data_IF_684232900497
#
_entry.id   IF_684232900497
#
_cell.length_a   1.000
_cell.length_b   1.000
_cell.length_c   1.000
_cell.angle_alpha   90.00
_cell.angle_beta   90.00
_cell.angle_gamma   90.00
#
_symmetry.space_group_name_H-M   'P 1'
#
loop_
_entity.id
_entity.type
_entity.pdbx_description
1 polymer ?
#
# COMPACT_ATOMS: atom_id res chain seq x y z
N UNK A 1 -20.53 8.50 -28.56
CA UNK A 1 -20.53 8.67 -26.86
C UNK A 1 -20.89 7.31 -26.31
N UNK A 2 -19.94 7.11 -25.58
CA UNK A 2 -20.42 6.01 -24.78
C UNK A 2 -21.74 5.67 -24.05
N UNK A 3 -22.32 4.87 -24.26
CA UNK A 3 -22.99 5.14 -22.65
C UNK A 3 -23.43 4.67 -21.52
N UNK A 4 -24.17 5.21 -20.86
CA UNK A 4 -23.97 4.81 -18.78
C UNK A 4 -24.01 3.56 -19.11
N UNK A 5 -23.73 2.34 -19.68
CA UNK A 5 -23.91 1.22 -19.42
C UNK A 5 -22.45 0.65 -19.65
N UNK A 6 -21.46 1.25 -20.38
CA UNK A 6 -19.92 0.91 -20.97
C UNK A 6 -19.32 1.68 -20.05
N UNK A 7 -19.64 2.98 -19.54
CA UNK A 7 -19.12 3.55 -18.22
C UNK A 7 -18.87 2.81 -16.99
N UNK A 8 -20.02 2.32 -16.51
CA UNK A 8 -20.27 1.47 -15.52
C UNK A 8 -19.11 0.08 -15.93
N UNK A 9 -19.76 -0.57 -17.00
CA UNK A 9 -18.84 -1.96 -17.04
C UNK A 9 -17.06 -1.23 -16.82
N UNK A 10 -17.01 -0.23 -18.04
CA UNK A 10 -15.29 0.28 -17.37
C UNK A 10 -14.81 0.41 -16.31
N UNK A 11 -15.30 0.94 -15.14
CA UNK A 11 -15.64 1.05 -13.94
C UNK A 11 -15.14 -0.43 -13.67
N UNK A 12 -16.07 -0.81 -13.33
CA UNK A 12 -15.93 -2.22 -12.73
C UNK A 12 -15.12 -2.94 -13.06
N UNK A 13 -14.68 -3.09 -14.53
CA UNK A 13 -13.44 -3.35 -14.41
C UNK A 13 -12.41 -3.18 -13.61
N UNK A 14 -11.88 -1.66 -13.97
CA UNK A 14 -11.09 -0.62 -13.14
C UNK A 14 -10.40 -1.14 -11.65
N UNK A 15 -12.11 -1.03 -11.33
CA UNK A 15 -12.15 -1.57 -10.22
C UNK A 15 -11.84 -3.15 -9.39
N UNK A 16 -12.08 -3.74 -10.03
CA UNK A 16 -11.55 -4.98 -10.31
C UNK A 16 -10.36 -5.82 -10.65
N UNK A 17 -9.69 -4.70 -11.15
CA UNK A 17 -7.68 -4.86 -11.63
C UNK A 17 -7.16 -4.84 -10.40
N UNK A 18 -6.49 -6.25 -10.62
CA UNK A 18 -4.91 -6.45 -9.15
C UNK A 18 -4.08 -5.24 -9.43
N UNK A 19 -3.71 -4.71 -10.73
CA UNK A 19 -3.17 -3.38 -10.60
C UNK A 19 -3.49 -2.37 -9.86
N UNK A 20 -2.89 -1.85 -9.20
CA UNK A 20 -3.35 -0.02 -8.70
C UNK A 20 -3.18 0.94 -9.40
N UNK A 21 -4.69 1.29 -9.78
CA UNK A 21 -4.62 2.67 -10.87
C UNK A 21 -5.41 4.26 -10.03
N UNK A 22 -4.27 5.04 -10.40
CA UNK A 22 -4.33 6.36 -10.02
C UNK A 22 -4.45 7.27 -10.87
N UNK A 23 -5.52 7.87 -10.97
CA UNK A 23 -5.70 9.15 -11.49
C UNK A 23 -5.26 10.36 -10.92
N UNK A 24 -4.47 11.32 -10.82
CA UNK A 24 -4.34 12.45 -10.58
C UNK A 24 -4.11 13.88 -11.64
N UNK A 25 -4.60 14.94 -11.23
CA UNK A 25 -4.94 15.89 -11.79
C UNK A 25 -3.49 16.93 -11.93
N UNK A 26 -3.01 17.92 -12.58
CA UNK A 26 -2.29 18.77 -12.38
C UNK A 26 -1.90 19.45 -11.15
N UNK A 27 -2.72 19.63 -9.78
CA UNK A 27 -2.47 19.79 -8.41
C UNK A 27 -2.12 19.12 -7.55
N UNK A 28 -1.60 17.52 -8.22
CA UNK A 28 -0.76 15.80 -7.84
C UNK A 28 -2.65 15.52 -7.01
N UNK A 29 -3.90 16.01 -7.08
CA UNK A 29 -5.07 15.91 -6.00
C UNK A 29 -5.23 14.02 -7.09
N UNK A 30 -5.63 13.28 -6.20
CA UNK A 30 -6.43 11.97 -6.79
C UNK A 30 -7.42 12.35 -7.06
N UNK A 31 -8.05 12.07 -8.30
CA UNK A 31 -9.38 12.41 -8.96
C UNK A 31 -10.11 10.58 -8.92
N UNK A 32 -9.07 9.91 -8.80
CA UNK A 32 -9.89 8.30 -8.94
C UNK A 32 -8.17 7.52 -8.57
N UNK A 33 -9.13 6.23 -7.44
CA UNK A 33 -8.36 5.13 -7.23
C UNK A 33 -8.88 4.44 -6.99
N UNK A 34 -8.73 2.89 -8.08
CA UNK A 34 -9.32 1.94 -7.67
C UNK A 34 -9.12 1.00 -6.29
N UNK A 35 -9.48 0.13 -6.14
CA UNK A 35 -9.71 -0.83 -4.93
C UNK A 35 -7.96 -1.77 -4.53
N UNK A 36 -7.26 -1.85 -5.67
CA UNK A 36 -5.93 -1.97 -5.38
C UNK A 36 -5.43 -0.70 -5.21
N UNK A 37 -5.03 0.17 -6.02
CA UNK A 37 -4.49 1.45 -5.47
C UNK A 37 -4.42 1.88 -4.09
N UNK A 38 -5.86 1.61 -3.51
CA UNK A 38 -5.85 2.23 -2.29
C UNK A 38 -5.22 1.14 -1.40
N UNK A 39 -5.86 -0.12 -1.50
CA UNK A 39 -5.06 -1.57 -1.33
C UNK A 39 -3.70 -0.78 -0.71
N UNK A 40 -2.90 -0.79 -1.63
CA UNK A 40 -1.36 -0.77 -1.90
C UNK A 40 -1.07 0.70 -1.05
N UNK A 41 -1.79 1.79 -1.22
CA UNK A 41 -1.33 3.02 -0.70
C UNK A 41 -1.48 3.42 0.73
N UNK A 42 -2.95 2.30 1.14
CA UNK A 42 -3.47 2.65 2.47
C UNK A 42 -4.10 3.61 2.61
N UNK A 43 -4.57 4.16 1.37
CA UNK A 43 -5.26 5.52 1.49
C UNK A 43 -6.14 5.69 0.60
N UNK A 44 -7.23 6.76 1.49
CA UNK A 44 -8.94 6.85 0.95
C UNK A 44 -8.66 7.06 -0.42
N UNK A 45 -10.35 7.12 -0.60
CA UNK A 45 -9.98 8.07 -2.20
C UNK A 45 -10.22 9.61 -2.03
N UNK A 46 -9.39 10.23 -3.13
CA UNK A 46 -9.16 11.65 -3.12
C UNK A 46 -7.88 12.03 -2.46
N UNK A 47 -7.34 11.05 -1.31
CA UNK A 47 -6.18 11.50 -0.55
C UNK A 47 -4.59 10.73 -1.38
N UNK A 48 -4.03 11.67 -1.36
CA UNK A 48 -2.46 11.03 -1.84
C UNK A 48 -1.65 11.04 -0.54
N UNK A 49 -0.73 9.94 -0.64
CA UNK A 49 0.06 9.81 0.52
C UNK A 49 1.06 10.59 -0.15
N UNK A 50 1.59 11.15 1.27
CA UNK A 50 2.48 12.55 0.91
C UNK A 50 3.81 12.47 0.53
N UNK A 51 4.24 11.13 0.56
CA UNK A 51 5.60 10.03 -0.05
C UNK A 51 5.46 10.15 -1.60
N UNK A 52 4.21 9.84 -2.10
CA UNK A 52 3.75 9.35 -3.57
C UNK A 52 3.57 11.31 -4.04
N UNK A 53 2.95 12.23 -3.84
CA UNK A 53 2.69 13.39 -3.86
C UNK A 53 4.58 14.10 -4.07
N UNK A 54 4.93 13.72 -3.24
CA UNK A 54 6.44 13.88 -3.05
C UNK A 54 7.22 13.60 -4.44
N UNK A 55 7.15 12.57 -5.72
CA UNK A 55 7.65 11.87 -6.35
C UNK A 55 6.96 12.05 -7.78
N UNK A 56 5.50 12.65 -7.63
CA UNK A 56 4.51 13.15 -8.39
C UNK A 56 5.42 13.98 -9.52
N UNK A 57 5.92 15.31 -9.15
CA UNK A 57 6.91 16.12 -9.77
C UNK A 57 7.53 15.82 -11.14
N UNK A 58 8.39 14.84 -10.40
CA UNK A 58 9.50 14.00 -11.35
C UNK A 58 8.68 13.03 -12.35
N UNK A 59 7.67 12.15 -12.13
CA UNK A 59 7.02 11.73 -12.76
C UNK A 59 6.55 11.94 -13.85
N UNK A 60 5.95 13.26 -13.46
CA UNK A 60 5.18 14.27 -14.79
C UNK A 60 6.46 15.02 -15.95
N UNK A 61 7.46 15.16 -15.09
CA UNK A 61 8.68 15.63 -15.88
C UNK A 61 8.58 14.74 -17.11
N UNK A 62 9.00 13.24 -16.59
CA UNK A 62 9.62 12.26 -17.53
C UNK A 62 8.20 12.04 -18.40
N UNK A 63 6.98 12.00 -18.08
CA UNK A 63 5.94 11.95 -18.98
C UNK A 63 6.03 12.78 -20.10
N UNK A 64 6.07 14.24 -19.81
CA UNK A 64 6.70 15.23 -20.35
C UNK A 64 7.46 15.08 -21.51
N UNK A 65 8.53 14.75 -21.36
CA UNK A 65 9.87 14.47 -21.92
C UNK A 65 9.89 13.44 -23.10
N UNK A 66 8.74 12.17 -22.83
CA UNK A 66 9.27 10.49 -22.77
C UNK A 66 7.75 10.13 -23.48
N UNK A 67 6.89 10.54 -22.91
CA UNK A 67 5.47 9.93 -22.83
C UNK A 67 4.65 9.26 -22.02
N UNK A 68 5.89 9.00 -21.23
CA UNK A 68 5.35 7.62 -20.24
C UNK A 68 6.51 7.79 -19.36
N UNK A 69 6.32 7.27 -17.93
CA UNK A 69 7.32 7.10 -17.30
C UNK A 69 7.16 6.20 -16.73
N UNK A 70 8.48 5.16 -16.02
CA UNK A 70 8.03 3.68 -15.72
C UNK A 70 9.38 4.38 -14.83
N UNK A 71 8.97 3.89 -13.31
CA UNK A 71 9.83 4.25 -12.11
C UNK A 71 9.46 2.45 -11.35
N UNK A 72 10.56 2.52 -9.96
CA UNK A 72 10.65 2.07 -8.76
C UNK A 72 10.79 2.88 -7.94
N UNK A 73 9.41 3.01 -7.20
CA UNK A 73 9.43 3.71 -5.93
C UNK A 73 9.33 3.04 -4.86
N UNK A 74 10.36 3.03 -3.89
CA UNK A 74 10.37 2.15 -2.34
C UNK A 74 9.71 3.52 -1.15
N UNK A 75 9.27 2.91 -0.42
CA UNK A 75 8.58 3.58 0.62
C UNK A 75 8.72 2.25 2.16
N UNK A 76 9.37 2.58 2.64
CA UNK A 76 9.92 1.22 3.44
C UNK A 76 9.63 0.25 3.33
N UNK A 77 9.03 -0.63 3.43
CA UNK A 77 9.44 -2.23 2.84
C UNK A 77 8.28 -2.35 1.59
N UNK A 78 7.50 -1.26 0.98
CA UNK A 78 6.91 -1.07 -0.19
C UNK A 78 7.83 -1.07 -1.31
N UNK A 79 7.90 -2.01 -2.39
CA UNK A 79 8.31 -1.58 -3.23
C UNK A 79 7.62 -1.61 -4.47
N UNK A 80 7.09 -0.57 -5.18
CA UNK A 80 6.16 -0.36 -6.04
C UNK A 80 6.77 -0.46 -7.34
N UNK A 81 6.64 -1.07 -8.90
CA UNK A 81 6.86 -0.84 -10.45
C UNK A 81 5.27 0.16 -10.28
N UNK A 82 6.11 1.34 -10.58
CA UNK A 82 5.14 2.60 -11.52
C UNK A 82 5.24 2.76 -13.07
N UNK A 83 4.24 2.81 -13.68
CA UNK A 83 4.41 3.48 -15.16
C UNK A 83 3.47 4.56 -14.41
N UNK A 84 3.27 5.69 -15.16
CA UNK A 84 2.61 6.77 -15.78
C UNK A 84 2.43 7.52 -16.68
N UNK A 85 1.50 8.06 -17.41
CA UNK A 85 1.08 8.62 -18.82
C UNK A 85 0.54 9.72 -19.05
N UNK A 86 0.81 10.27 -19.45
CA UNK A 86 -0.27 11.44 -19.58
C UNK A 86 -2.03 10.92 -20.00
N UNK A 87 -3.16 11.58 -19.82
CA UNK A 87 -4.46 11.28 -20.12
C UNK A 87 -4.24 12.45 -21.51
N UNK A 88 -5.85 12.41 -22.35
CA UNK A 88 -6.14 13.48 -23.12
C UNK A 88 -6.69 14.77 -22.28
N UNK A 89 -6.75 14.40 -20.83
CA UNK A 89 -7.41 15.95 -20.50
C UNK A 89 -5.84 16.59 -20.02
N UNK A 90 -5.47 17.45 -20.33
CA UNK A 90 -4.31 18.94 -20.01
C UNK A 90 -3.97 18.22 -18.34
N UNK A 91 -2.36 18.13 -17.70
CA UNK A 91 -1.87 17.57 -16.85
C UNK A 91 -2.57 16.52 -15.88
N UNK A 92 -3.38 16.02 -16.52
CA UNK A 92 -3.89 14.69 -15.72
C UNK A 92 -2.89 13.67 -16.07
N UNK A 93 -2.36 12.93 -15.50
CA UNK A 93 -1.69 11.97 -15.23
C UNK A 93 -2.21 10.40 -15.03
N UNK A 94 -2.01 9.13 -15.67
CA UNK A 94 -2.64 7.88 -15.10
C UNK A 94 -1.51 7.40 -14.30
N UNK A 95 -1.53 6.71 -13.40
CA UNK A 95 -0.21 5.82 -12.47
C UNK A 95 -1.34 4.60 -12.59
N UNK A 96 -0.39 3.70 -13.14
CA UNK A 96 -0.17 1.93 -13.26
C UNK A 96 0.55 1.69 -12.04
N UNK A 97 0.22 1.05 -11.20
CA UNK A 97 1.08 0.50 -9.83
C UNK A 97 1.06 -0.97 -9.38
N UNK A 98 2.06 -1.77 -9.04
CA UNK A 98 1.92 -3.11 -9.21
C UNK A 98 3.19 -3.22 -8.12
N UNK A 99 2.96 -4.03 -7.12
CA UNK A 99 3.70 -4.25 -6.14
C UNK A 99 5.15 -5.32 -6.36
N UNK A 100 5.83 -4.47 -7.00
CA UNK A 100 7.14 -5.29 -7.49
C UNK A 100 7.44 -6.40 -5.92
N UNK A 101 7.87 -7.47 -7.19
CA UNK A 101 8.11 -8.91 -6.42
C UNK A 101 9.53 -8.27 -5.03
N UNK A 102 9.02 -8.67 -3.92
CA UNK A 102 9.78 -8.13 -3.13
C UNK A 102 9.21 -7.98 -1.59
N UNK A 103 7.58 -8.00 -1.91
CA UNK A 103 7.12 -7.93 -0.49
C UNK A 103 6.79 -9.10 0.26
N UNK A 104 7.65 -9.57 0.60
CA UNK A 104 7.24 -10.73 1.83
C UNK A 104 6.67 -10.35 2.90
N UNK A 105 6.64 -9.01 3.32
CA UNK A 105 6.03 -8.55 4.63
C UNK A 105 3.91 -8.90 3.69
N UNK A 106 3.48 -8.88 3.00
CA UNK A 106 2.35 -8.97 2.36
C UNK A 106 1.90 -9.98 2.40
N UNK A 107 2.94 -11.03 2.18
CA UNK A 107 2.50 -12.42 1.91
C UNK A 107 2.76 -13.27 2.80
N UNK A 108 3.62 -12.33 3.97
CA UNK A 108 3.81 -13.27 5.46
C UNK A 108 2.49 -12.32 6.28
N UNK A 109 2.04 -11.20 5.90
CA UNK A 109 1.06 -10.52 6.87
C UNK A 109 -0.60 -11.10 6.60
N UNK A 110 -0.72 -11.78 5.06
CA UNK A 110 -1.90 -12.77 4.94
C UNK A 110 -1.78 -14.14 5.31
N UNK A 111 -0.36 -14.60 5.64
CA UNK A 111 -0.33 -15.62 6.63
C UNK A 111 -0.51 -15.60 7.69
N UNK A 112 -0.03 -14.76 8.00
CA UNK A 112 -0.51 -14.92 9.82
C UNK A 112 -1.75 -14.67 10.05
N UNK A 113 -2.37 -13.49 9.26
CA UNK A 113 -4.04 -13.17 9.05
C UNK A 113 -4.81 -14.30 9.22
N UNK A 114 -4.59 -15.57 8.29
CA UNK A 114 -5.25 -16.49 8.07
C UNK A 114 -4.73 -17.51 9.08
N UNK A 115 -3.33 -17.66 9.59
CA UNK A 115 -2.85 -18.70 10.33
C UNK A 115 -3.63 -18.27 12.00
N UNK A 116 -3.33 -16.91 12.10
CA UNK A 116 -4.15 -16.85 13.69
C UNK A 116 -5.15 -16.17 13.49
N UNK A 117 -6.37 -16.14 12.49
CA UNK A 117 -7.35 -15.13 12.54
C UNK A 117 -7.65 -13.75 13.21
N UNK A 118 -6.44 -13.25 12.83
CA UNK A 118 -5.89 -11.50 12.93
C UNK A 118 -6.58 -10.81 11.92
N UNK A 119 -7.37 -9.65 11.78
CA UNK A 119 -7.13 -8.40 11.13
C UNK A 119 -6.26 -8.64 10.47
N UNK A 120 -5.92 -7.70 8.92
CA UNK A 120 -4.90 -7.87 8.23
C UNK A 120 -3.58 -6.69 8.64
N UNK A 121 -4.35 -5.58 9.35
CA UNK A 121 -3.38 -4.87 10.32
C UNK A 121 -2.86 -5.10 11.53
N UNK A 122 -3.31 -5.80 12.07
CA UNK A 122 -2.64 -6.65 13.00
C UNK A 122 -1.90 -7.21 12.75
N UNK A 123 -1.92 -8.03 11.50
CA UNK A 123 -1.24 -9.11 11.10
C UNK A 123 -0.22 -8.61 10.47
N UNK A 124 0.01 -7.42 9.88
CA UNK A 124 1.09 -6.48 9.13
C UNK A 124 1.96 -6.16 10.40
N UNK A 125 1.31 -5.60 11.38
CA UNK A 125 2.28 -5.28 12.37
C UNK A 125 3.31 -6.48 13.11
N UNK A 126 2.41 -7.91 12.99
CA UNK A 126 3.21 -8.51 13.84
C UNK A 126 4.04 -9.04 12.69
N UNK A 127 3.86 -9.11 11.45
CA UNK A 127 4.86 -8.87 9.98
C UNK A 127 6.01 -8.26 10.48
N UNK A 128 6.16 -6.79 10.77
CA UNK A 128 7.00 -6.68 11.26
C UNK A 128 7.73 -6.68 12.61
N UNK A 129 7.07 -6.88 13.37
CA UNK A 129 7.90 -7.72 14.77
C UNK A 129 8.53 -8.45 14.75
N UNK A 130 7.62 -9.32 13.28
CA UNK A 130 8.53 -10.66 13.39
C UNK A 130 10.14 -10.73 12.34
N UNK A 131 10.41 -9.68 11.94
CA UNK A 131 11.53 -9.23 11.14
C UNK A 131 12.59 -8.39 11.99
N UNK A 132 11.82 -8.17 13.55
CA UNK A 132 13.02 -7.28 14.07
C UNK A 132 13.11 -6.18 13.85
N UNK A 133 11.97 -5.44 13.29
CA UNK A 133 11.81 -3.97 13.85
C UNK A 133 11.80 -3.46 14.84
N UNK A 134 12.07 -2.27 15.74
CA UNK A 134 12.05 -1.40 16.46
C UNK A 134 10.72 -0.80 16.22
N UNK A 135 10.21 -0.64 17.47
CA UNK A 135 8.72 0.33 17.72
C UNK A 135 8.93 2.06 16.65
N UNK A 136 9.88 2.07 16.63
CA UNK A 136 10.84 3.58 15.95
C UNK A 136 10.52 3.18 14.52
N UNK A 137 11.10 2.06 14.46
CA UNK A 137 11.20 1.67 12.79
C UNK A 137 9.66 1.35 12.49
N UNK A 138 9.20 0.83 13.29
CA UNK A 138 7.63 0.30 12.80
C UNK A 138 6.48 1.42 12.43
N UNK A 139 6.63 2.34 13.34
CA UNK A 139 6.13 3.97 13.70
C UNK A 139 6.04 4.31 11.98
N UNK A 140 7.79 4.62 11.78
CA UNK A 140 8.18 5.22 10.51
C UNK A 140 7.98 4.46 9.07
N UNK A 141 7.41 3.03 9.23
CA UNK A 141 6.98 2.31 7.84
C UNK A 141 5.50 2.24 7.92
N UNK A 142 4.92 2.86 9.11
CA UNK A 142 3.36 3.04 8.96
C UNK A 142 2.87 4.21 8.81
N UNK A 143 3.70 5.08 9.18
CA UNK A 143 3.61 6.57 8.63
C UNK A 143 2.40 7.01 10.08
N UNK A 144 2.88 6.41 11.38
CA UNK A 144 2.20 6.72 12.82
C UNK A 144 3.73 7.36 13.88
N UNK A 145 2.49 7.71 15.00
CA UNK A 145 3.63 7.58 16.18
C UNK A 145 4.11 6.68 16.79
N UNK A 146 5.38 6.88 17.58
CA UNK A 146 5.56 5.64 18.35
C UNK A 146 4.40 5.05 19.55
N UNK A 147 4.17 6.17 19.83
CA UNK A 147 3.13 5.63 21.30
C UNK A 147 1.73 5.01 20.42
N UNK A 148 1.27 5.74 18.97
CA UNK A 148 0.01 4.85 18.51
C UNK A 148 0.64 3.08 18.49
N UNK A 149 1.92 3.18 17.88
CA UNK A 149 2.59 1.26 17.66
C UNK A 149 2.30 0.96 18.95
N UNK A 150 2.87 1.69 20.26
CA UNK A 150 3.25 0.89 21.42
C UNK A 150 1.58 0.15 22.34
N UNK A 151 0.78 1.08 21.89
CA UNK A 151 -0.99 1.10 22.12
C UNK A 151 -1.23 -0.21 21.09
N UNK A 152 -0.71 -0.40 20.03
CA UNK A 152 -1.27 -1.12 18.75
C UNK A 152 -1.11 -2.76 19.28
N UNK A 153 0.29 -2.29 19.25
CA UNK A 153 0.88 -3.82 20.37
C UNK A 153 0.42 -4.53 21.46
N UNK A 154 0.18 -3.53 22.24
CA UNK A 154 -0.68 -4.13 23.26
C UNK A 154 -1.81 -4.85 23.33
N UNK A 155 -2.55 -4.55 22.32
CA UNK A 155 -3.71 -5.08 21.81
C UNK A 155 -3.87 -6.32 20.82
N UNK A 156 -2.56 -6.45 20.30
CA UNK A 156 -2.21 -7.35 19.64
C UNK A 156 -1.80 -8.37 20.65
N UNK A 157 -0.59 -7.78 21.08
CA UNK A 157 -0.60 -9.10 22.60
C UNK A 157 -1.88 -9.75 22.84
N UNK A 158 -2.60 -9.20 23.17
CA UNK A 158 -3.37 -9.47 23.81
C UNK A 158 -4.70 -10.20 22.78
N UNK A 159 -4.47 -10.37 21.94
CA UNK A 159 -5.47 -11.02 20.93
C UNK A 159 -4.54 -12.45 20.27
N UNK A 160 -3.29 -11.98 20.54
CA UNK A 160 -2.47 -13.13 20.67
C UNK A 160 -2.36 -14.51 22.07
N UNK A 161 -2.88 -13.65 22.97
CA UNK A 161 -2.69 -15.06 24.26
C UNK A 161 -1.33 -14.51 24.88
N UNK A 162 -0.21 -13.60 24.19
CA UNK A 162 1.11 -13.36 24.76
C UNK A 162 1.33 -11.94 25.66
N UNK A 163 2.17 -11.93 26.34
CA UNK A 163 2.56 -10.87 27.34
C UNK A 163 3.58 -10.18 26.55
N UNK A 164 4.65 -10.55 26.27
CA UNK A 164 6.04 -10.00 25.72
C UNK A 164 6.14 -10.46 23.99
N UNK A 165 6.87 -9.34 23.64
CA UNK A 165 7.20 -9.24 22.25
C UNK A 165 8.14 -10.79 21.54
N UNK A 166 8.90 -11.52 22.57
CA UNK A 166 9.52 -12.75 22.05
C UNK A 166 8.53 -13.79 21.35
N UNK A 167 7.21 -13.73 22.45
CA UNK A 167 6.10 -15.03 22.24
C UNK A 167 5.43 -13.85 21.62
N UNK A 168 5.44 -13.25 21.24
CA UNK A 168 4.27 -12.58 19.58
C UNK A 168 5.37 -12.95 18.33
N UNK A 169 6.22 -13.22 18.44
CA UNK A 169 7.05 -13.46 17.08
C UNK A 169 7.40 -15.16 17.08
N UNK A 170 7.76 -15.74 18.59
CA UNK A 170 7.63 -17.15 18.20
C UNK A 170 5.97 -17.89 17.51
N UNK A 171 5.10 -17.14 17.92
CA UNK A 171 3.71 -17.38 17.72
C UNK A 171 3.61 -17.18 15.90
N UNK A 172 3.97 -16.22 15.65
CA UNK A 172 4.12 -15.84 14.06
C UNK A 172 4.98 -17.03 13.34
N UNK A 173 6.10 -17.33 13.79
CA UNK A 173 7.27 -18.43 13.26
C UNK A 173 6.51 -19.71 13.25
N UNK A 174 5.80 -19.90 14.52
CA UNK A 174 5.23 -21.49 14.32
C UNK A 174 4.08 -21.61 13.13
N UNK A 175 3.51 -20.31 12.56
CA UNK A 175 2.23 -19.91 11.50
C UNK A 175 3.24 -20.12 10.14
N UNK A 176 4.61 -19.24 10.23
CA UNK A 176 5.27 -19.31 8.85
C UNK A 176 5.84 -20.43 8.53
N UNK A 177 5.84 -21.56 9.49
CA UNK A 177 6.82 -22.56 9.20
C UNK A 177 5.83 -23.99 8.73
N UNK A 178 4.51 -23.61 8.96
CA UNK A 178 3.50 -24.63 9.29
C UNK A 178 2.79 -24.46 7.49
#
# INVERSE_FOLDING_TARGET
>A
MLSFDHVDLLMSVLESAEIGVLVADATGRAMYMNASARSVLDSPLGVMPGWLADVLPALRVQVERQGQAVDRLVHGELTLRVRARALPRPGTILIEMAIAQGSGTRQIAEQLARGLGLPITDARLLSLLWRGLSNDEIADNLGVRTGTIKSRLFRLYQKLGVRKRPAAVLRAQEVLAA
#
